data_IF_274738691361
#
_entry.id   IF_274738691361
#
_cell.length_a   1.000
_cell.length_b   1.000
_cell.length_c   1.000
_cell.angle_alpha   90.00
_cell.angle_beta   90.00
_cell.angle_gamma   90.00
#
_symmetry.space_group_name_H-M   'P 1'
#
loop_
_entity.id
_entity.type
_entity.pdbx_description
1 polymer ?
#
# COMPACT_ATOMS: atom_id res chain seq x y z
N UNK A 1 3.35 29.75 67.58
CA UNK A 1 4.34 29.16 66.45
C UNK A 1 3.82 28.76 65.32
N UNK A 2 3.66 29.11 64.16
CA UNK A 2 3.02 29.09 62.87
C UNK A 2 3.21 28.13 62.23
N UNK A 3 2.18 26.94 62.34
CA UNK A 3 2.38 25.82 61.17
C UNK A 3 1.40 26.41 59.63
N UNK A 4 2.27 26.57 58.58
CA UNK A 4 1.40 27.05 57.08
C UNK A 4 1.02 25.63 56.69
N UNK A 5 -0.60 25.57 56.37
CA UNK A 5 -1.25 24.33 55.72
C UNK A 5 -0.96 25.10 54.50
N UNK A 6 0.10 23.98 53.74
CA UNK A 6 0.17 23.92 52.41
C UNK A 6 -0.93 23.55 51.30
N UNK A 7 -1.74 24.39 50.72
CA UNK A 7 -3.10 23.78 49.90
C UNK A 7 -2.36 23.14 48.79
N UNK A 8 -2.55 22.37 48.65
CA UNK A 8 -2.77 21.24 47.46
C UNK A 8 -3.08 22.01 45.88
N UNK A 9 -2.65 21.82 44.80
CA UNK A 9 -3.05 22.61 43.84
C UNK A 9 -3.95 21.28 43.10
N UNK A 10 -4.86 21.47 42.15
CA UNK A 10 -5.66 20.70 41.42
C UNK A 10 -5.14 20.16 40.29
N UNK A 11 -3.98 18.96 40.26
CA UNK A 11 -3.78 18.19 39.01
C UNK A 11 -4.59 18.70 37.99
N UNK A 12 -4.29 18.84 37.01
CA UNK A 12 -4.31 17.68 35.64
C UNK A 12 -5.67 17.36 35.07
N UNK A 13 -6.43 18.05 34.95
CA UNK A 13 -8.02 17.31 34.03
C UNK A 13 -7.25 16.53 32.60
N UNK A 14 -7.14 15.30 33.39
CA UNK A 14 -6.99 14.43 31.84
C UNK A 14 -8.10 14.77 30.67
N UNK A 15 -8.28 15.28 29.53
CA UNK A 15 -8.86 15.34 28.19
C UNK A 15 -8.63 13.44 27.69
N UNK A 16 -9.74 13.01 28.01
CA UNK A 16 -10.11 11.45 28.08
C UNK A 16 -10.03 11.65 26.41
N UNK A 17 -9.25 11.62 25.46
CA UNK A 17 -9.48 11.54 24.11
C UNK A 17 -10.05 10.39 23.88
N UNK A 18 -11.36 10.36 23.61
CA UNK A 18 -12.61 9.50 23.73
C UNK A 18 -12.41 8.94 22.34
N UNK A 19 -11.79 7.59 22.57
CA UNK A 19 -11.25 7.00 21.31
C UNK A 19 -12.68 6.44 20.42
N UNK A 20 -12.68 7.06 19.30
CA UNK A 20 -13.65 6.96 18.40
C UNK A 20 -13.11 5.65 17.67
N UNK A 21 -13.95 4.91 18.56
CA UNK A 21 -14.17 3.28 17.70
C UNK A 21 -14.63 3.73 15.90
N UNK A 22 -14.31 3.44 15.08
CA UNK A 22 -14.88 3.31 13.92
C UNK A 22 -14.95 1.85 13.49
N UNK A 23 -16.08 1.36 13.70
CA UNK A 23 -16.08 -0.34 13.40
C UNK A 23 -17.12 -0.38 12.23
N UNK A 24 -16.49 -0.21 11.07
CA UNK A 24 -16.83 -1.00 10.17
C UNK A 24 -16.50 -1.95 9.99
N UNK A 25 -17.62 -3.16 10.26
CA UNK A 25 -17.40 -4.39 10.61
C UNK A 25 -16.89 -5.52 9.20
N UNK A 26 -17.72 -4.80 8.42
CA UNK A 26 -17.50 -5.81 6.90
C UNK A 26 -17.33 -4.50 5.79
N UNK A 27 -15.68 -4.20 5.65
CA UNK A 27 -15.41 -3.62 4.19
C UNK A 27 -15.53 -4.31 2.98
N UNK A 28 -16.03 -3.91 2.28
CA UNK A 28 -16.33 -4.85 1.00
C UNK A 28 -14.98 -4.78 0.26
N UNK A 29 -13.63 -4.00 0.23
CA UNK A 29 -12.41 -3.68 -0.13
C UNK A 29 -11.37 -3.95 0.16
N UNK A 30 -10.66 -4.63 -0.18
CA UNK A 30 -9.22 -4.67 0.30
C UNK A 30 -7.89 -3.19 -0.40
N UNK A 31 -7.55 -3.44 0.46
CA UNK A 31 -6.33 -1.99 -0.69
C UNK A 31 -4.95 -2.65 -0.41
N UNK A 32 -4.34 -2.58 -1.29
CA UNK A 32 -2.75 -2.93 -1.32
C UNK A 32 -1.93 -2.19 -1.90
N UNK A 33 -0.75 -1.89 -0.97
CA UNK A 33 0.39 -0.95 -2.01
C UNK A 33 1.50 -1.93 -2.40
N UNK A 34 1.20 -1.45 -3.85
CA UNK A 34 2.39 -2.52 -4.58
C UNK A 34 3.39 -1.83 -4.68
N UNK A 35 4.65 -2.33 -4.97
CA UNK A 35 6.18 -2.11 -5.83
C UNK A 35 7.06 -2.90 -6.93
N UNK A 36 6.78 -2.15 -8.23
CA UNK A 36 7.31 -3.11 -8.86
C UNK A 36 8.82 -2.99 -9.20
N UNK A 37 9.23 -4.00 -8.88
CA UNK A 37 10.95 -4.31 -9.08
C UNK A 37 11.55 -5.03 -10.02
N UNK A 38 12.61 -4.50 -10.13
CA UNK A 38 13.35 -5.11 -11.42
C UNK A 38 14.48 -5.50 -11.43
N UNK A 39 14.74 -6.46 -12.16
CA UNK A 39 15.51 -8.09 -11.32
C UNK A 39 17.14 -7.21 -11.33
N UNK A 40 17.93 -7.34 -10.84
CA UNK A 40 19.70 -7.26 -10.96
C UNK A 40 20.20 -7.28 -12.32
N UNK A 41 20.64 -6.56 -12.72
CA UNK A 41 21.59 -6.17 -14.56
C UNK A 41 20.45 -5.53 -15.47
N UNK A 42 19.48 -4.92 -14.93
CA UNK A 42 18.17 -4.38 -15.72
C UNK A 42 19.16 -2.97 -15.59
N UNK A 43 19.11 -1.91 -16.99
CA UNK A 43 20.08 -0.66 -17.29
C UNK A 43 19.08 0.78 -16.28
N UNK A 44 19.45 1.09 -15.84
CA UNK A 44 19.33 2.06 -14.56
C UNK A 44 18.14 3.43 -15.50
N UNK A 45 18.28 3.45 -16.88
CA UNK A 45 17.20 3.93 -18.03
C UNK A 45 15.96 3.54 -17.65
N UNK A 46 15.95 2.00 -17.54
CA UNK A 46 14.80 1.85 -17.25
C UNK A 46 14.06 1.41 -16.44
N UNK A 47 15.40 1.20 -15.42
CA UNK A 47 14.68 0.98 -13.57
C UNK A 47 14.23 2.59 -13.08
N UNK A 48 14.62 3.66 -14.28
CA UNK A 48 14.10 5.27 -14.00
C UNK A 48 13.30 5.85 -14.97
N UNK A 49 12.57 4.79 -16.02
CA UNK A 49 11.08 5.01 -16.88
C UNK A 49 10.25 5.10 -15.30
N UNK A 50 9.18 6.17 -15.89
CA UNK A 50 8.26 6.33 -15.18
C UNK A 50 7.11 4.90 -15.02
N UNK A 51 6.57 4.12 -14.27
CA UNK A 51 5.50 3.72 -14.52
C UNK A 51 3.76 4.13 -14.47
N UNK A 52 3.36 3.81 -16.10
CA UNK A 52 2.17 4.54 -16.33
C UNK A 52 0.81 3.52 -15.95
N UNK A 53 -0.21 4.25 -15.81
CA UNK A 53 -1.45 3.17 -15.33
C UNK A 53 -1.59 2.21 -16.10
N UNK A 54 -1.74 2.30 -17.28
CA UNK A 54 -1.84 1.81 -18.44
C UNK A 54 -1.09 0.28 -18.05
N UNK A 55 0.63 0.25 -18.52
CA UNK A 55 1.77 -0.56 -17.86
C UNK A 55 1.11 -1.30 -16.89
N UNK A 56 0.81 -0.39 -15.85
CA UNK A 56 0.56 -0.91 -14.16
C UNK A 56 -0.72 -2.09 -14.57
N UNK A 57 -1.87 -1.45 -15.29
CA UNK A 57 -3.13 -2.43 -15.73
C UNK A 57 -2.72 -3.83 -16.47
N UNK A 58 -2.11 -3.69 -17.14
CA UNK A 58 -1.29 -4.73 -18.32
C UNK A 58 -0.73 -6.00 -17.14
N UNK A 59 0.35 -5.47 -16.24
CA UNK A 59 0.56 -6.27 -15.49
C UNK A 59 0.31 -7.20 -14.34
N UNK A 60 -1.07 -5.90 -14.04
CA UNK A 60 -1.83 -6.75 -13.13
C UNK A 60 -2.63 -7.80 -13.49
N UNK A 61 -3.37 -7.76 -14.93
CA UNK A 61 -3.65 -8.58 -15.42
C UNK A 61 -3.37 -9.63 -15.95
N UNK A 62 -1.84 -9.72 -16.09
CA UNK A 62 -1.29 -10.89 -16.69
C UNK A 62 -1.04 -11.65 -15.83
N UNK A 63 -0.67 -11.26 -14.15
CA UNK A 63 -0.71 -11.98 -13.35
C UNK A 63 -2.15 -12.31 -13.04
N UNK A 64 -3.66 -12.11 -13.03
CA UNK A 64 -4.28 -12.45 -12.60
C UNK A 64 -4.54 -13.93 -13.49
N UNK A 65 -4.16 -13.61 -14.98
CA UNK A 65 -4.47 -14.43 -16.06
C UNK A 65 -3.44 -15.76 -16.07
N UNK A 66 -2.00 -15.57 -15.92
CA UNK A 66 -1.58 -16.53 -14.94
C UNK A 66 -1.68 -17.39 -13.92
N UNK A 67 -1.99 -16.72 -12.91
CA UNK A 67 -2.61 -17.76 -11.77
C UNK A 67 -3.67 -17.99 -11.70
N UNK A 68 -4.72 -17.43 -12.13
CA UNK A 68 -6.35 -18.08 -12.22
C UNK A 68 -6.93 -17.79 -13.46
N UNK A 69 -6.15 -17.77 -14.52
CA UNK A 69 -6.42 -17.97 -15.96
C UNK A 69 -7.66 -16.24 -16.31
N UNK A 70 -8.61 -17.05 -16.85
CA UNK A 70 -9.75 -16.14 -17.63
C UNK A 70 -10.35 -15.50 -16.34
N UNK A 71 -11.16 -16.54 -15.23
CA UNK A 71 -11.85 -16.09 -14.17
C UNK A 71 -10.78 -14.83 -13.29
N UNK A 72 -9.75 -14.94 -12.71
CA UNK A 72 -8.60 -13.76 -12.53
C UNK A 72 -8.80 -12.39 -13.29
N UNK A 73 -9.40 -12.46 -14.49
CA UNK A 73 -9.78 -11.11 -14.99
C UNK A 73 -10.75 -10.76 -14.68
N UNK A 74 -11.42 -11.56 -14.57
CA UNK A 74 -13.04 -10.93 -14.31
C UNK A 74 -13.08 -9.75 -12.62
N UNK A 75 -12.08 -10.42 -11.71
CA UNK A 75 -11.64 -9.72 -10.44
C UNK A 75 -11.73 -8.34 -11.07
N UNK A 76 -12.68 -7.43 -10.19
CA UNK A 76 -12.94 -5.73 -10.41
C UNK A 76 -11.62 -4.74 -9.80
N UNK A 77 -10.91 -4.99 -10.10
CA UNK A 77 -9.20 -4.18 -9.86
C UNK A 77 -9.42 -2.80 -10.52
N UNK A 78 -9.29 -2.16 -9.35
CA UNK A 78 -9.09 -0.23 -9.48
C UNK A 78 -7.59 0.15 -8.82
N UNK A 79 -7.19 0.67 -9.72
CA UNK A 79 -5.72 1.65 -9.45
C UNK A 79 -6.07 3.26 -8.40
N UNK A 80 -5.76 2.80 -7.66
CA UNK A 80 -6.09 4.51 -6.89
C UNK A 80 -5.12 5.70 -7.18
N UNK A 81 -3.81 5.27 -7.11
CA UNK A 81 -2.64 5.58 -7.18
C UNK A 81 -1.57 5.35 -7.85
N UNK A 82 -0.42 5.75 -8.74
CA UNK A 82 0.07 5.42 -9.61
C UNK A 82 1.65 6.68 -9.03
N UNK A 83 2.47 6.61 -8.17
CA UNK A 83 3.29 7.66 -7.92
C UNK A 83 4.53 6.80 -7.74
N UNK A 84 6.04 8.03 -7.92
CA UNK A 84 6.93 7.29 -7.23
C UNK A 84 6.84 7.67 -5.37
N UNK A 85 7.41 6.78 -4.77
CA UNK A 85 7.47 6.63 -3.60
C UNK A 85 8.21 8.13 -2.74
N UNK A 86 9.23 8.40 -3.34
CA UNK A 86 10.29 9.47 -3.02
C UNK A 86 10.52 9.71 -4.30
N UNK A 87 10.39 11.35 -4.85
CA UNK A 87 11.32 12.04 -5.82
C UNK A 87 12.21 12.00 -5.92
N UNK A 88 13.46 11.76 -4.97
CA UNK A 88 14.53 12.79 -4.64
C UNK A 88 15.64 11.16 -4.67
N UNK A 89 15.01 10.07 -5.02
CA UNK A 89 16.13 8.61 -4.75
C UNK A 89 16.05 8.16 -6.50
N UNK A 90 17.00 7.77 -7.20
CA UNK A 90 17.28 7.05 -7.86
C UNK A 90 17.87 5.63 -8.01
N UNK A 91 17.12 4.90 -8.65
CA UNK A 91 15.81 4.90 -8.87
C UNK A 91 14.68 5.20 -8.14
N UNK A 92 13.83 5.75 -8.39
CA UNK A 92 12.40 6.21 -8.12
C UNK A 92 11.63 4.81 -7.85
N UNK A 93 11.27 4.82 -6.48
CA UNK A 93 10.46 3.40 -6.10
C UNK A 93 9.17 3.64 -7.12
N UNK A 94 8.79 2.75 -7.82
CA UNK A 94 7.46 2.80 -8.91
C UNK A 94 6.21 2.24 -7.58
N UNK A 95 5.33 3.09 -7.21
CA UNK A 95 4.23 2.22 -6.07
C UNK A 95 3.18 2.78 -6.46
N UNK A 96 1.97 1.33 -6.80
CA UNK A 96 1.15 2.00 -7.31
C UNK A 96 -0.07 1.27 -5.88
N UNK A 97 -0.77 1.76 -6.05
CA UNK A 97 -2.10 1.29 -5.21
C UNK A 97 -3.00 0.88 -5.75
N UNK A 98 -4.05 -0.32 -5.36
CA UNK A 98 -4.77 -0.86 -5.87
C UNK A 98 -5.88 -1.31 -4.74
N UNK A 99 -7.22 -1.12 -5.05
CA UNK A 99 -8.47 -1.73 -4.45
C UNK A 99 -8.88 -3.12 -5.14
N UNK A 100 -9.66 -4.15 -4.48
CA UNK A 100 -9.85 -5.37 -4.60
C UNK A 100 -11.33 -5.65 -3.75
N UNK A 101 -12.19 -6.75 -4.60
CA UNK A 101 -13.10 -6.86 -3.23
C UNK A 101 -12.23 -7.78 -2.38
N UNK A 102 -13.12 -8.00 -1.36
CA UNK A 102 -12.19 -8.46 0.18
C UNK A 102 -12.12 -10.07 -0.61
N UNK A 103 -13.50 -10.22 -0.77
CA UNK A 103 -13.45 -12.15 -1.15
C UNK A 103 -12.20 -12.53 -1.93
N UNK A 104 -11.57 -11.62 -2.78
CA UNK A 104 -10.84 -11.93 -4.10
C UNK A 104 -9.53 -11.46 -3.72
N UNK A 105 -8.90 -10.92 -2.33
CA UNK A 105 -7.58 -10.30 -1.92
C UNK A 105 -6.59 -11.40 -1.53
N UNK A 106 -6.91 -12.11 -1.09
CA UNK A 106 -6.18 -13.36 -0.91
C UNK A 106 -5.33 -14.16 -2.65
N UNK A 107 -6.42 -14.24 -3.04
CA UNK A 107 -6.08 -14.75 -4.89
C UNK A 107 -5.46 -13.83 -4.99
N UNK A 108 -5.93 -12.33 -5.38
CA UNK A 108 -5.09 -11.35 -5.88
C UNK A 108 -3.41 -11.46 -5.62
N UNK A 109 -3.19 -11.24 -3.73
CA UNK A 109 -2.31 -11.06 -3.05
C UNK A 109 -0.93 -12.38 -3.32
N UNK A 110 -1.97 -13.76 -4.03
CA UNK A 110 -1.06 -14.58 -4.00
C UNK A 110 -0.35 -14.38 -5.90
N UNK A 111 -1.46 -14.11 -6.75
CA UNK A 111 -1.33 -13.60 -8.18
C UNK A 111 -0.20 -12.69 -8.51
N UNK A 112 -0.38 -11.87 -7.57
CA UNK A 112 0.75 -10.48 -7.80
C UNK A 112 1.64 -11.08 -7.55
N UNK A 113 2.25 -12.03 -6.38
CA UNK A 113 3.41 -11.98 -5.38
C UNK A 113 4.37 -13.12 -6.20
N UNK A 114 3.47 -13.84 -6.85
CA UNK A 114 4.09 -14.84 -7.77
C UNK A 114 4.19 -14.34 -9.65
N UNK A 115 3.84 -13.32 -9.98
CA UNK A 115 3.40 -13.06 -11.24
C UNK A 115 5.26 -12.46 -11.14
N UNK A 116 5.86 -13.11 -12.63
CA UNK A 116 7.12 -11.91 -13.18
C UNK A 116 7.01 -12.03 -14.42
N UNK A 117 7.09 -10.54 -14.51
CA UNK A 117 6.59 -9.94 -16.18
C UNK A 117 8.23 -9.99 -16.35
N UNK A 118 7.64 -9.13 -17.96
CA UNK A 118 9.09 -9.30 -18.68
C UNK A 118 9.33 -10.11 -19.67
N UNK A 119 9.74 -9.62 -20.99
CA UNK A 119 10.48 -9.96 -22.37
C UNK A 119 11.30 -11.76 -22.22
N UNK A 120 10.69 -12.22 -22.60
CA UNK A 120 11.73 -13.64 -22.87
C UNK A 120 12.81 -13.25 -24.14
N UNK A 121 14.08 -12.47 -23.91
CA UNK A 121 14.89 -12.17 -24.70
C UNK A 121 15.32 -10.80 -25.11
N UNK A 122 15.01 -9.68 -24.36
CA UNK A 122 14.94 -8.59 -24.46
C UNK A 122 15.69 -7.45 -23.41
N UNK A 123 16.63 -6.27 -23.95
CA UNK A 123 17.17 -5.22 -22.46
C UNK A 123 15.93 -4.62 -21.60
N UNK A 124 15.26 -5.23 -22.23
CA UNK A 124 13.44 -4.41 -21.01
C UNK A 124 13.78 -5.01 -19.39
N UNK A 125 14.76 -6.30 -19.40
CA UNK A 125 14.63 -7.17 -18.03
C UNK A 125 13.33 -7.63 -17.14
N UNK A 126 13.58 -8.54 -16.38
CA UNK A 126 12.41 -8.97 -15.83
C UNK A 126 11.73 -7.94 -14.61
N UNK A 127 10.58 -7.85 -14.52
CA UNK A 127 9.86 -7.14 -13.29
C UNK A 127 8.99 -8.14 -12.33
N UNK A 128 8.66 -7.42 -11.29
CA UNK A 128 8.04 -8.40 -10.21
C UNK A 128 7.05 -7.37 -9.46
N UNK A 129 6.12 -7.81 -8.57
CA UNK A 129 5.51 -7.09 -8.18
C UNK A 129 5.87 -7.37 -6.60
N UNK A 130 6.24 -6.46 -5.60
CA UNK A 130 6.71 -6.74 -4.11
C UNK A 130 4.79 -6.23 -3.41
N UNK A 131 5.05 -6.83 -2.52
CA UNK A 131 2.89 -6.11 -1.71
C UNK A 131 4.21 -5.48 -0.63
N UNK A 132 4.01 -4.22 -0.35
CA UNK A 132 4.50 -3.53 0.97
C UNK A 132 3.63 -3.93 1.71
N UNK A 133 2.06 -3.38 1.33
CA UNK A 133 1.22 -2.85 2.46
C UNK A 133 -0.45 -3.66 1.84
N UNK A 134 -0.94 -4.37 3.06
CA UNK A 134 -2.38 -4.77 2.88
C UNK A 134 -3.44 -4.30 3.77
N UNK A 135 -4.56 -3.83 4.02
CA UNK A 135 -5.36 -3.45 4.73
C UNK A 135 -7.00 -3.07 4.12
N UNK A 136 -7.69 -3.39 4.98
CA UNK A 136 -9.24 -2.79 4.51
C UNK A 136 -9.78 -1.59 4.60
N UNK A 137 -9.06 -0.58 4.69
CA UNK A 137 -9.21 0.57 4.73
C UNK A 137 -8.05 1.43 4.19
N UNK A 138 -7.77 2.20 3.26
CA UNK A 138 -6.80 2.96 2.84
C UNK A 138 -6.31 3.70 4.09
N UNK A 139 -7.32 4.46 4.91
CA UNK A 139 -6.76 5.33 6.07
C UNK A 139 -5.92 4.66 6.49
N UNK A 140 -5.65 3.79 6.97
CA UNK A 140 -4.82 2.54 8.22
C UNK A 140 -3.34 2.28 6.99
N UNK A 141 -3.36 2.87 5.65
CA UNK A 141 -2.32 2.29 4.33
C UNK A 141 -1.17 3.50 4.61
N UNK A 142 -1.97 4.52 4.23
CA UNK A 142 -1.39 5.75 3.80
C UNK A 142 -0.79 6.48 5.32
N UNK A 143 -1.54 6.40 6.37
CA UNK A 143 -1.07 7.46 7.45
C UNK A 143 -0.30 6.35 8.42
N UNK A 144 1.33 6.61 8.52
CA UNK A 144 1.47 5.78 9.71
C UNK A 144 1.62 5.73 11.02
N UNK A 145 1.47 5.16 11.86
CA UNK A 145 1.13 4.60 13.31
C UNK A 145 -0.17 5.24 14.40
N UNK A 146 -0.93 5.87 13.33
CA UNK A 146 -2.21 6.70 13.76
C UNK A 146 -1.43 7.59 14.90
N UNK A 147 -0.27 7.71 15.58
CA UNK A 147 0.03 8.63 16.64
C UNK A 147 -0.19 10.38 16.46
N UNK A 148 0.00 10.42 15.16
CA UNK A 148 -0.23 12.26 14.88
C UNK A 148 -1.96 12.45 14.85
N UNK A 149 -2.01 11.16 14.58
CA UNK A 149 -4.00 11.90 14.69
C UNK A 149 -4.82 11.72 15.73
N UNK A 150 -3.40 11.74 17.17
CA UNK A 150 -4.54 12.57 18.43
C UNK A 150 -3.17 13.06 19.27
N UNK A 151 -2.75 14.23 18.50
CA UNK A 151 -1.68 14.98 19.37
C UNK A 151 -2.18 15.93 19.63
N UNK A 152 -2.41 16.46 20.93
CA UNK A 152 -3.23 17.38 21.32
C UNK A 152 -3.04 18.76 20.88
#
# INVERSE_FOLDING_TARGET
MSTTTKRKSPDDATVQSKATSFTARNPAWTYLKLQLVHQPGTSVSIQSAPLDPLTARTYLTAALSQFLGLTGTTISIDILKVSPETEQEQPAEKIVWIRVPRQDASAVVAAVSSWIGGGSGGAAGNVAWRIRAKGNYLGALVQGSGSDLFVP
#
